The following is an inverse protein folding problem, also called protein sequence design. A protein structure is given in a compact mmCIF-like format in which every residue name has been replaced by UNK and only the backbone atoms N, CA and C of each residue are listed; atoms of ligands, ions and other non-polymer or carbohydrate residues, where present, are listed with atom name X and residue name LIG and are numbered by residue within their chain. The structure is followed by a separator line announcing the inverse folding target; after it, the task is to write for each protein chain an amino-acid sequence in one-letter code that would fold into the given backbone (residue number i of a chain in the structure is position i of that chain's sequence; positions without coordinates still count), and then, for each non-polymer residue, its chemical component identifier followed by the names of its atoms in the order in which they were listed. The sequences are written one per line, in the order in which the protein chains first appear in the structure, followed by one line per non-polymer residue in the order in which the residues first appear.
data_IF_305595838008
#
_entry.id   IF_305595838008
#
_cell.length_a   1.000
_cell.length_b   1.000
_cell.length_c   1.000
_cell.angle_alpha   90.00
_cell.angle_beta   90.00
_cell.angle_gamma   90.00
#
_symmetry.space_group_name_H-M   'P 1'
#
loop_
_entity.id
_entity.type
_entity.pdbx_description
1 polymer ?
#
# COMPACT_ATOMS: atom_id res chain seq x y z
N UNK A 1 -24.49 -32.66 23.45
CA UNK A 1 -23.13 -31.92 23.92
C UNK A 1 -22.62 -31.27 23.20
N UNK A 2 -22.53 -29.83 23.68
CA UNK A 2 -21.75 -28.91 22.41
C UNK A 2 -20.12 -28.82 22.95
N UNK A 3 -18.94 -28.96 22.01
CA UNK A 3 -17.52 -28.69 22.08
C UNK A 3 -18.06 -26.78 22.15
N UNK A 4 -17.07 -26.64 23.31
CA UNK A 4 -17.02 -25.53 23.18
C UNK A 4 -15.95 -24.70 22.27
N UNK A 5 -16.06 -23.42 21.78
CA UNK A 5 -15.43 -22.96 20.66
C UNK A 5 -14.56 -22.56 21.80
N UNK A 6 -13.20 -22.63 21.18
CA UNK A 6 -11.62 -22.31 21.44
C UNK A 6 -11.31 -21.05 21.30
N UNK A 7 -11.08 -19.99 22.06
CA UNK A 7 -10.78 -19.15 21.65
C UNK A 7 -8.94 -19.25 21.19
N UNK A 8 -8.66 -19.39 20.18
CA UNK A 8 -7.48 -19.31 19.69
C UNK A 8 -6.59 -18.34 19.54
N UNK A 9 -5.68 -17.73 21.01
CA UNK A 9 -5.48 -16.88 21.49
C UNK A 9 -4.17 -16.95 20.30
N UNK A 10 -4.01 -15.87 19.07
CA UNK A 10 -2.96 -16.08 18.34
C UNK A 10 -1.66 -15.22 19.37
N UNK A 11 -1.01 -15.90 20.09
CA UNK A 11 0.01 -15.88 20.66
C UNK A 11 1.04 -15.00 19.76
N UNK A 12 1.26 -13.86 19.77
CA UNK A 12 2.87 -13.52 19.92
C UNK A 12 4.38 -14.11 19.44
N UNK A 13 4.52 -14.76 18.95
CA UNK A 13 5.27 -15.85 18.06
C UNK A 13 6.24 -14.98 16.89
N UNK A 14 5.65 -14.31 16.11
CA UNK A 14 5.88 -13.78 14.58
C UNK A 14 7.09 -12.87 14.80
N UNK A 15 7.38 -12.57 16.29
CA UNK A 15 8.38 -11.49 16.38
C UNK A 15 10.01 -11.76 16.34
N UNK A 16 9.97 -12.66 16.07
CA UNK A 16 11.41 -13.65 16.25
C UNK A 16 12.50 -14.60 14.78
N UNK A 17 11.79 -13.69 13.60
CA UNK A 17 12.57 -14.13 12.80
C UNK A 17 13.43 -13.39 11.60
N UNK A 18 12.97 -11.65 11.81
CA UNK A 18 13.86 -10.64 11.09
C UNK A 18 13.77 -9.77 12.08
N UNK A 19 15.29 -9.47 12.57
CA UNK A 19 15.25 -8.15 13.36
C UNK A 19 14.72 -7.06 13.40
N UNK A 20 14.37 -6.05 13.59
CA UNK A 20 13.62 -4.75 13.99
C UNK A 20 14.03 -4.23 13.05
N UNK A 21 13.56 -3.39 11.95
CA UNK A 21 14.07 -2.53 10.60
C UNK A 21 13.43 -1.35 10.72
N UNK A 22 14.42 0.04 10.76
CA UNK A 22 13.80 1.26 10.15
C UNK A 22 13.45 1.28 9.18
N UNK A 23 12.48 1.97 8.94
CA UNK A 23 12.02 2.91 7.99
C UNK A 23 11.83 4.23 7.73
N UNK A 24 11.91 5.22 6.91
CA UNK A 24 11.91 6.22 6.58
C UNK A 24 10.18 6.20 5.70
N UNK A 25 9.03 7.15 6.13
CA UNK A 25 8.05 7.41 5.64
C UNK A 25 7.88 8.85 5.27
N UNK A 26 7.98 9.12 4.19
CA UNK A 26 7.43 10.54 3.71
C UNK A 26 6.28 10.58 3.06
N UNK A 27 5.37 11.72 3.10
CA UNK A 27 3.96 11.77 2.77
C UNK A 27 2.87 10.82 3.97
N UNK A 28 2.55 11.85 4.85
CA UNK A 28 1.90 11.50 5.66
C UNK A 28 0.00 11.43 5.52
N UNK A 29 0.16 11.67 4.40
CA UNK A 29 -1.47 11.33 4.43
C UNK A 29 -2.19 10.38 4.73
N UNK A 30 -3.94 10.23 4.72
CA UNK A 30 -4.32 9.26 5.06
C UNK A 30 -3.70 7.32 4.47
N UNK A 31 -3.29 7.36 3.32
CA UNK A 31 -2.48 6.10 3.16
C UNK A 31 -0.83 6.01 3.58
N UNK A 32 -0.39 7.30 3.88
CA UNK A 32 1.31 6.72 4.17
C UNK A 32 1.17 6.77 6.27
N UNK A 33 -0.16 7.54 6.68
CA UNK A 33 -0.45 7.36 7.84
C UNK A 33 -1.45 5.41 8.18
N UNK A 34 -1.64 4.71 7.52
CA UNK A 34 -1.71 3.70 7.63
C UNK A 34 -0.54 2.58 7.36
N UNK A 35 0.07 3.12 6.29
CA UNK A 35 1.61 1.78 6.14
C UNK A 35 2.62 2.76 7.56
N UNK A 36 2.64 3.59 7.97
CA UNK A 36 3.48 4.21 9.73
C UNK A 36 2.67 3.00 10.46
N UNK A 37 1.30 2.85 11.01
CA UNK A 37 1.09 2.41 12.23
C UNK A 37 0.64 0.37 11.51
N UNK A 38 0.83 -0.21 10.63
CA UNK A 38 0.60 -1.20 10.09
C UNK A 38 2.36 -1.76 9.95
N UNK A 39 3.69 -0.32 9.56
CA UNK A 39 5.05 -0.91 9.87
C UNK A 39 5.01 -0.93 11.68
N UNK A 40 4.66 0.14 12.54
CA UNK A 40 5.07 0.12 13.75
C UNK A 40 4.53 -1.34 14.35
N UNK A 41 2.82 -1.63 13.89
CA UNK A 41 2.00 -3.17 14.75
C UNK A 41 3.11 -4.07 14.51
N UNK A 42 3.37 -4.03 13.04
CA UNK A 42 4.82 -5.56 12.87
C UNK A 42 5.88 -5.39 13.75
N UNK A 43 6.28 -4.18 14.62
CA UNK A 43 7.26 -4.12 15.29
C UNK A 43 8.60 -3.81 14.81
N UNK A 44 7.90 -2.85 13.63
CA UNK A 44 9.40 -1.82 13.18
C UNK A 44 9.19 -1.23 13.65
N UNK A 45 10.54 -0.62 13.47
CA UNK A 45 11.25 1.47 14.04
C UNK A 45 10.43 2.00 12.53
N UNK A 46 9.64 3.39 12.47
CA UNK A 46 9.41 4.47 11.91
C UNK A 46 9.95 5.84 11.82
N UNK A 47 11.00 6.52 11.08
CA UNK A 47 11.13 7.80 11.04
C UNK A 47 9.93 8.67 9.87
N UNK A 48 9.08 9.60 10.56
CA UNK A 48 8.26 9.78 9.68
C UNK A 48 8.30 11.47 9.43
N UNK A 49 8.37 11.77 8.37
CA UNK A 49 7.87 13.71 7.58
C UNK A 49 6.93 13.42 6.55
N UNK A 50 6.43 14.80 7.02
CA UNK A 50 5.40 15.29 6.25
C UNK A 50 5.63 17.04 6.15
N UNK A 51 5.05 18.01 5.36
CA UNK A 51 4.92 19.04 5.33
C UNK A 51 3.91 19.52 6.27
N UNK A 52 3.16 18.72 6.59
CA UNK A 52 2.21 19.21 7.49
C UNK A 52 2.57 18.55 9.02
N UNK A 53 2.92 19.60 9.70
CA UNK A 53 3.26 19.14 11.02
C UNK A 53 1.83 18.59 12.05
N UNK A 54 0.75 18.43 12.00
CA UNK A 54 -0.35 17.85 12.31
C UNK A 54 -0.32 16.37 11.80
N UNK A 55 -0.07 16.17 10.64
CA UNK A 55 0.46 14.90 10.20
C UNK A 55 1.46 14.15 11.16
N UNK A 56 2.51 15.06 10.88
CA UNK A 56 3.90 14.62 11.57
C UNK A 56 3.37 13.84 13.46
N UNK A 57 2.64 15.19 13.99
CA UNK A 57 2.37 14.78 15.13
C UNK A 57 1.55 13.47 15.46
N UNK A 58 0.44 13.43 14.08
CA UNK A 58 -0.67 11.98 14.78
C UNK A 58 0.57 10.95 14.59
N UNK A 59 1.53 10.81 13.23
CA UNK A 59 2.60 9.62 13.26
C UNK A 59 3.26 9.47 14.74
N UNK A 60 3.83 10.55 15.28
CA UNK A 60 4.44 10.50 16.68
C UNK A 60 3.68 9.99 17.43
N UNK A 61 2.24 10.11 17.75
CA UNK A 61 1.35 9.83 18.51
C UNK A 61 1.41 8.67 18.39
N UNK A 62 0.92 7.82 17.28
CA UNK A 62 1.18 6.46 17.12
C UNK A 62 2.91 5.91 17.32
N UNK A 63 3.07 6.39 17.26
CA UNK A 63 4.97 5.88 17.79
C UNK A 63 5.83 6.15 16.95
N UNK A 64 5.55 6.74 16.02
CA UNK A 64 6.96 6.93 15.30
C UNK A 64 8.12 7.88 15.68
N UNK A 65 9.33 8.16 14.69
CA UNK A 65 10.00 9.05 15.81
C UNK A 65 9.98 10.13 14.21
N UNK A 66 9.68 11.47 14.82
CA UNK A 66 9.46 12.76 13.52
C UNK A 66 11.09 13.26 13.15
N UNK A 67 10.27 13.59 12.22
CA UNK A 67 11.76 14.25 11.80
C UNK A 67 11.20 15.65 10.75
N UNK A 68 12.62 16.63 11.30
CA UNK A 68 12.00 18.20 11.07
C UNK A 68 12.19 18.03 9.04
N UNK A 69 12.91 17.18 8.77
CA UNK A 69 12.84 17.35 7.42
C UNK A 69 13.93 16.30 6.51
N UNK A 70 13.62 16.42 5.21
CA UNK A 70 14.54 15.02 4.52
C UNK A 70 15.47 15.18 4.94
N UNK A 71 16.31 15.79 5.70
CA UNK A 71 18.08 15.76 5.95
C UNK A 71 18.11 15.38 6.88
N UNK A 72 16.95 15.79 8.26
CA UNK A 72 17.15 14.63 9.28
C UNK A 72 16.58 13.87 9.18
N UNK A 73 15.32 13.07 8.67
CA UNK A 73 15.41 11.90 8.60
C UNK A 73 16.04 10.49 7.42
N UNK A 74 17.02 11.71 6.65
CA UNK A 74 18.36 10.36 6.34
C UNK A 74 19.35 10.39 7.38
N UNK A 75 19.00 11.53 8.09
CA UNK A 75 20.72 11.32 8.91
C UNK A 75 19.92 10.39 10.33
N UNK A 76 18.54 10.39 10.41
CA UNK A 76 18.01 9.68 11.61
C UNK A 76 18.27 8.00 11.25
N UNK A 77 17.99 7.68 9.91
CA UNK A 77 18.17 6.55 9.30
C UNK A 77 19.09 5.68 9.40
N UNK A 78 20.67 6.42 9.40
CA UNK A 78 21.71 5.85 9.24
C UNK A 78 22.47 5.32 7.85
N UNK A 79 23.02 4.60 8.06
CA UNK A 79 23.42 3.63 6.94
C UNK A 79 22.39 2.70 6.37
N UNK A 80 22.15 2.26 5.21
CA UNK A 80 21.22 1.17 4.67
C UNK A 80 19.89 1.79 5.02
N UNK A 81 19.85 2.75 4.30
CA UNK A 81 18.08 3.50 3.97
C UNK A 81 17.46 2.56 3.41
N UNK A 82 15.99 3.04 4.24
CA UNK A 82 15.13 2.56 3.70
C UNK A 82 13.97 3.57 3.62
N UNK A 83 13.14 3.76 2.72
CA UNK A 83 12.67 5.40 2.51
C UNK A 83 11.13 4.68 1.96
N UNK A 84 10.24 5.22 2.10
CA UNK A 84 8.84 4.65 1.59
C UNK A 84 8.20 6.16 1.16
N UNK A 85 7.82 6.61 -0.14
CA UNK A 85 7.54 7.89 -0.30
C UNK A 85 5.93 7.77 -0.26
N UNK A 86 5.19 8.21 -0.21
CA UNK A 86 3.30 7.97 -0.11
C UNK A 86 3.08 10.00 -0.67
N UNK A 87 3.78 10.53 -1.50
CA UNK A 87 3.47 11.70 -2.12
C UNK A 87 2.60 11.65 -3.44
N UNK A 88 1.88 13.23 -3.75
CA UNK A 88 1.80 12.99 -4.67
C UNK A 88 2.64 12.50 -6.12
N UNK A 89 1.86 12.17 -7.01
CA UNK A 89 2.65 12.00 -8.76
C UNK A 89 2.70 12.99 -9.02
N UNK A 90 4.33 13.01 -9.96
CA UNK A 90 5.23 14.00 -10.89
C UNK A 90 6.23 14.48 -9.66
N UNK A 91 5.88 15.98 -9.71
CA UNK A 91 6.71 17.14 -9.31
C UNK A 91 7.02 16.70 -8.09
N UNK A 92 6.33 16.22 -6.73
CA UNK A 92 6.25 16.12 -5.35
C UNK A 92 7.24 15.41 -5.77
N UNK A 93 7.15 14.06 -6.13
CA UNK A 93 8.12 13.25 -6.23
C UNK A 93 9.75 13.34 -6.74
N UNK A 94 9.73 13.62 -7.77
CA UNK A 94 10.67 14.56 -8.17
C UNK A 94 11.27 15.30 -7.49
N UNK A 95 10.79 16.53 -6.36
CA UNK A 95 11.05 17.30 -5.86
C UNK A 95 12.00 16.70 -3.96
N UNK A 96 10.72 15.94 -4.01
CA UNK A 96 11.66 14.53 -2.66
C UNK A 96 13.10 14.00 -2.95
N UNK A 97 12.68 13.05 -4.24
CA UNK A 97 14.09 12.62 -4.46
C UNK A 97 15.30 13.59 -4.52
N UNK A 98 14.89 14.92 -5.65
CA UNK A 98 16.19 15.66 -5.48
C UNK A 98 16.89 15.98 -3.93
N UNK A 99 15.78 15.86 -3.19
CA UNK A 99 16.63 16.69 -2.08
C UNK A 99 16.99 15.56 -1.24
N UNK A 100 16.60 14.35 -1.51
CA UNK A 100 17.24 13.17 -0.52
C UNK A 100 18.78 12.57 -1.54
N UNK A 101 18.76 12.67 -2.76
CA UNK A 101 19.99 12.76 -3.67
C UNK A 101 21.22 13.06 -2.91
N UNK A 102 21.32 13.98 -1.69
CA UNK A 102 22.76 14.11 -1.53
C UNK A 102 23.04 13.38 -0.33
N UNK A 103 21.81 12.52 0.44
CA UNK A 103 22.35 11.76 1.24
C UNK A 103 22.27 10.34 0.97
N UNK A 104 21.82 9.66 -0.30
CA UNK A 104 21.65 8.67 -0.64
C UNK A 104 22.31 7.94 -1.40
N UNK A 105 22.91 6.94 -1.40
CA UNK A 105 23.90 6.09 -1.71
C UNK A 105 23.77 4.76 -2.54
N UNK A 106 23.83 3.66 -2.72
CA UNK A 106 23.85 2.59 -3.99
C UNK A 106 23.06 1.57 -2.77
N UNK A 107 23.37 1.23 -1.83
CA UNK A 107 22.95 0.26 -0.66
C UNK A 107 21.59 0.71 -0.67
N UNK A 108 20.78 2.04 -0.56
CA UNK A 108 20.02 2.46 0.11
C UNK A 108 18.87 1.97 -1.14
N UNK A 109 17.65 1.84 -0.11
CA UNK A 109 16.45 1.80 -1.29
C UNK A 109 15.25 2.72 -0.97
N UNK A 110 14.72 3.37 -1.69
CA UNK A 110 13.70 4.37 -1.70
C UNK A 110 12.50 3.19 -2.67
N UNK A 111 11.23 3.21 -1.75
CA UNK A 111 10.21 2.69 -3.03
C UNK A 111 9.17 4.04 -2.74
N UNK A 112 8.62 4.19 -4.18
CA UNK A 112 7.59 5.15 -4.24
C UNK A 112 6.11 4.63 -4.29
N UNK A 113 5.48 4.79 -3.31
CA UNK A 113 4.25 3.94 -2.98
C UNK A 113 2.72 4.48 -3.63
N UNK A 114 3.40 5.36 -4.29
CA UNK A 114 1.89 6.65 -4.72
C UNK A 114 1.58 5.91 -5.98
N UNK A 115 1.05 6.77 -6.25
CA UNK A 115 0.15 6.90 -7.79
C UNK A 115 1.27 6.84 -9.39
N UNK A 116 1.98 6.80 -9.55
CA UNK A 116 3.27 7.33 -10.40
C UNK A 116 3.08 6.77 -11.30
N UNK A 117 3.41 7.31 -13.12
CA UNK A 117 3.12 6.91 -14.04
C UNK A 117 4.78 6.03 -14.26
N UNK A 118 4.55 4.96 -14.74
CA UNK A 118 5.32 3.30 -14.97
C UNK A 118 7.00 4.34 -15.20
N UNK A 119 6.18 5.26 -16.47
CA UNK A 119 7.54 5.90 -17.37
C UNK A 119 8.70 6.55 -16.48
N UNK A 120 7.65 7.34 -15.75
CA UNK A 120 8.69 8.47 -14.94
C UNK A 120 9.45 7.87 -13.87
N UNK A 121 8.91 6.19 -13.33
CA UNK A 121 9.64 5.53 -12.68
C UNK A 121 10.56 4.93 -13.19
N UNK A 122 10.52 4.61 -14.37
CA UNK A 122 11.91 4.19 -15.06
C UNK A 122 12.95 5.36 -15.23
N UNK A 123 12.30 6.16 -15.20
CA UNK A 123 13.25 7.73 -15.09
C UNK A 123 13.82 7.63 -14.27
N UNK A 124 13.22 8.36 -13.06
CA UNK A 124 13.57 7.97 -11.44
C UNK A 124 14.62 7.11 -11.02
N UNK A 125 14.15 5.86 -11.22
CA UNK A 125 15.48 4.66 -10.87
C UNK A 125 16.53 4.49 -12.22
N UNK A 126 16.60 5.47 -12.94
CA UNK A 126 17.74 5.26 -13.97
C UNK A 126 18.48 6.71 -13.26
N UNK A 127 17.98 7.83 -13.06
CA UNK A 127 18.53 9.06 -12.33
C UNK A 127 18.56 9.05 -11.05
N UNK A 128 18.10 8.41 -9.60
CA UNK A 128 19.26 8.22 -8.76
C UNK A 128 20.16 7.29 -7.89
N UNK A 129 21.01 7.15 -7.16
CA UNK A 129 22.33 6.66 -7.15
C UNK A 129 21.57 5.65 -6.33
N UNK A 130 20.38 5.58 -5.57
CA UNK A 130 19.59 4.86 -4.41
C UNK A 130 19.31 3.44 -5.53
N UNK A 131 19.55 2.11 -4.98
CA UNK A 131 17.73 1.77 -5.85
C UNK A 131 16.38 2.17 -5.49
N UNK A 132 15.80 2.38 -6.29
CA UNK A 132 14.36 2.71 -6.83
C UNK A 132 13.62 1.34 -7.16
N UNK A 133 12.48 1.26 -6.26
CA UNK A 133 11.04 0.56 -6.16
C UNK A 133 10.19 1.20 -6.72
N UNK A 134 9.11 1.06 -7.57
CA UNK A 134 8.21 1.53 -8.08
C UNK A 134 7.41 0.31 -7.06
N UNK A 135 6.49 1.18 -6.44
CA UNK A 135 5.58 -0.19 -5.62
C UNK A 135 3.72 0.79 -6.14
N UNK A 136 3.12 -0.38 -6.81
CA UNK A 136 1.83 0.06 -6.82
C UNK A 136 1.14 -0.29 -5.67
N UNK A 137 0.32 0.52 -5.19
CA UNK A 137 -0.15 0.30 -3.87
C UNK A 137 -2.02 0.14 -4.42
N UNK A 138 -2.60 -0.87 -4.21
CA UNK A 138 -4.41 -1.28 -4.33
C UNK A 138 -5.06 -1.95 -3.09
N UNK A 139 -5.72 -1.53 -2.36
CA UNK A 139 -6.87 -1.62 -1.08
C UNK A 139 -7.44 -0.27 -0.85
N UNK A 140 -6.53 0.34 -1.10
CA UNK A 140 -7.37 1.73 -0.23
C UNK A 140 -7.56 2.08 0.92
N UNK A 141 -8.68 3.00 1.34
CA UNK A 141 -8.74 2.87 2.84
C UNK A 141 -9.27 1.67 3.89
N UNK A 142 -9.68 0.96 3.27
CA UNK A 142 -9.65 -0.39 3.45
C UNK A 142 -8.33 -1.19 4.03
N UNK A 143 -7.35 -0.51 3.40
CA UNK A 143 -5.65 -1.23 3.85
C UNK A 143 -5.45 -1.00 5.00
N UNK A 144 -6.12 0.00 6.02
CA UNK A 144 -6.16 -0.17 7.29
C UNK A 144 -6.44 -0.89 8.28
N UNK A 145 -7.65 -2.04 7.82
CA UNK A 145 -7.98 -3.15 8.86
C UNK A 145 -7.35 -4.13 7.93
N UNK A 146 -7.74 -4.51 6.18
CA UNK A 146 -7.61 -5.82 5.73
C UNK A 146 -5.21 -5.62 5.37
N UNK A 147 -4.83 -4.66 4.84
CA UNK A 147 -3.70 -4.78 4.05
C UNK A 147 -3.93 -4.83 3.04
N UNK A 148 -3.14 -3.93 2.24
CA UNK A 148 -3.03 -3.77 0.90
C UNK A 148 -2.19 -5.03 -0.22
N UNK A 149 -2.87 -4.92 -1.27
CA UNK A 149 -1.95 -5.57 -2.15
C UNK A 149 -1.03 -4.78 -2.89
N UNK A 150 0.68 -4.91 -3.31
CA UNK A 150 1.61 -3.99 -3.31
C UNK A 150 2.04 -4.70 -4.60
N UNK A 151 2.27 -4.56 -5.75
CA UNK A 151 2.51 -4.54 -7.09
C UNK A 151 3.97 -4.20 -7.24
N UNK A 152 5.01 -4.27 -6.73
CA UNK A 152 6.46 -4.01 -7.41
C UNK A 152 7.47 -4.26 -8.23
N UNK A 153 8.24 -3.12 -8.44
CA UNK A 153 8.97 -3.01 -9.95
C UNK A 153 10.39 -2.65 -9.32
N UNK A 154 11.68 -3.11 -9.28
CA UNK A 154 12.87 -2.59 -9.65
C UNK A 154 13.82 -3.69 -8.95
N UNK A 155 14.96 -3.70 -8.65
CA UNK A 155 15.87 -4.65 -8.57
C UNK A 155 15.59 -5.74 -7.28
N UNK A 156 15.91 -6.88 -7.52
CA UNK A 156 15.20 -8.20 -6.71
C UNK A 156 15.99 -7.86 -5.45
N UNK A 157 16.97 -7.62 -5.06
CA UNK A 157 17.69 -7.50 -4.01
C UNK A 157 16.98 -5.88 -3.18
N UNK A 158 16.78 -5.59 -3.44
CA UNK A 158 16.09 -4.24 -3.09
C UNK A 158 14.47 -4.51 -2.69
N UNK A 159 13.80 -5.36 -3.53
CA UNK A 159 12.53 -5.65 -3.09
C UNK A 159 12.89 -6.81 -1.58
N UNK A 160 13.78 -7.82 -1.90
CA UNK A 160 14.25 -9.11 -0.72
C UNK A 160 14.74 -7.87 0.60
N UNK A 161 14.90 -7.12 0.53
CA UNK A 161 15.87 -6.23 1.66
C UNK A 161 14.74 -5.49 1.85
N UNK A 162 13.60 -4.82 1.28
CA UNK A 162 12.21 -4.71 1.93
C UNK A 162 11.38 -5.63 1.99
N UNK A 163 11.57 -6.48 1.92
CA UNK A 163 10.54 -7.64 2.08
C UNK A 163 9.84 -7.64 3.37
N UNK A 164 10.32 -7.68 4.66
CA UNK A 164 9.68 -7.59 6.03
C UNK A 164 8.93 -6.33 6.11
N UNK A 165 8.52 -5.41 5.56
CA UNK A 165 8.17 -4.24 5.38
C UNK A 165 6.80 -4.12 4.75
N UNK A 166 6.88 -5.23 3.35
CA UNK A 166 5.77 -5.16 2.43
C UNK A 166 4.99 -6.63 2.91
N UNK A 167 5.54 -7.61 4.04
CA UNK A 167 4.95 -8.38 4.69
C UNK A 167 3.93 -7.51 5.93
N UNK A 168 4.63 -6.60 6.48
CA UNK A 168 3.73 -5.55 7.10
C UNK A 168 2.48 -5.06 6.77
N UNK A 169 3.06 -4.22 5.35
CA UNK A 169 2.00 -3.43 4.99
C UNK A 169 0.85 -4.74 4.28
N UNK A 170 0.99 -5.46 3.59
CA UNK A 170 0.32 -6.78 2.24
C UNK A 170 -0.98 -7.24 3.67
N UNK A 171 -1.76 -7.66 2.57
CA UNK A 171 -2.95 -8.37 2.94
C UNK A 171 -2.54 -9.82 3.87
N UNK A 172 -1.08 -10.26 3.66
CA UNK A 172 -1.02 -11.64 3.94
C UNK A 172 0.76 -12.22 2.90
N UNK A 173 1.21 -13.02 2.69
CA UNK A 173 2.19 -13.53 2.21
C UNK A 173 2.07 -13.41 0.84
N UNK A 174 1.00 -13.90 -0.04
CA UNK A 174 0.58 -13.74 -1.13
C UNK A 174 -0.28 -12.45 -1.74
N UNK A 175 0.48 -11.01 -0.71
CA UNK A 175 -0.71 -9.66 -1.08
C UNK A 175 0.45 -8.57 -1.77
N UNK A 176 1.59 -9.22 -2.05
CA UNK A 176 2.88 -8.47 -2.87
C UNK A 176 3.72 -9.10 -3.26
N UNK A 177 4.37 -9.08 -4.48
CA UNK A 177 5.52 -9.67 -5.02
C UNK A 177 6.27 -9.12 -6.32
N UNK A 178 7.54 -8.80 -6.35
CA UNK A 178 8.18 -8.15 -7.52
C UNK A 178 8.11 -8.77 -8.83
N UNK A 179 6.68 -7.78 -9.80
CA UNK A 179 6.35 -8.03 -10.87
C UNK A 179 7.30 -7.70 -12.22
N UNK A 180 8.57 -7.16 -11.81
CA UNK A 180 9.64 -7.20 -13.04
C UNK A 180 11.00 -5.92 -12.58
N UNK A 181 11.38 -5.59 -13.49
CA UNK A 181 12.21 -4.45 -13.49
C UNK A 181 11.42 -3.46 -13.02
N UNK A 182 12.43 -1.99 -12.76
CA UNK A 182 11.72 -1.36 -12.26
C UNK A 182 10.60 0.15 -13.91
N UNK A 183 9.73 0.21 -12.86
CA UNK A 183 8.47 0.54 -14.19
C UNK A 183 7.39 -0.59 -13.87
N UNK A 184 7.88 -1.61 -13.68
CA UNK A 184 6.79 -2.96 -14.01
C UNK A 184 5.66 -2.90 -12.72
N UNK A 185 5.92 -2.43 -11.75
CA UNK A 185 4.54 -1.88 -10.24
C UNK A 185 3.68 -1.58 -10.72
N UNK A 186 3.81 0.22 -11.06
CA UNK A 186 3.16 1.45 -11.11
C UNK A 186 2.56 0.38 -12.95
N UNK A 187 3.29 -0.06 -13.56
CA UNK A 187 2.60 -0.26 -14.80
C UNK A 187 1.42 -1.71 -14.43
N UNK A 188 1.82 -2.66 -13.78
CA UNK A 188 0.51 -3.60 -13.16
C UNK A 188 -0.26 -2.80 -12.82
N UNK A 189 0.21 -1.86 -11.69
CA UNK A 189 -1.05 -1.18 -11.14
C UNK A 189 -1.92 -0.32 -12.19
N UNK A 190 -1.17 0.15 -13.03
CA UNK A 190 -2.47 1.51 -13.97
C UNK A 190 -2.96 0.19 -14.83
N UNK A 191 -2.62 -1.05 -15.29
CA UNK A 191 -3.13 -2.15 -15.85
C UNK A 191 -4.65 -2.92 -15.04
N UNK A 192 -3.70 -2.78 -13.47
CA UNK A 192 -5.17 -2.94 -12.80
C UNK A 192 -6.29 -1.91 -12.10
N UNK A 193 -5.35 -0.77 -12.22
CA UNK A 193 -6.93 0.11 -12.31
C UNK A 193 -7.72 0.17 -13.66
N UNK A 194 -7.78 -0.23 -15.02
CA UNK A 194 -8.18 -0.23 -16.07
C UNK A 194 -9.05 -1.57 -15.81
N UNK A 195 -8.80 -2.26 -15.44
CA UNK A 195 -9.40 -3.35 -14.95
C UNK A 195 -10.45 -3.07 -13.93
N UNK A 196 -10.34 -2.69 -13.10
CA UNK A 196 -11.09 -2.29 -12.28
C UNK A 196 -12.07 -1.25 -12.31
N UNK A 197 -12.09 -0.33 -13.27
CA UNK A 197 -13.09 0.99 -13.87
C UNK A 197 -13.35 -0.44 -14.67
N UNK A 198 -13.36 -1.15 -15.62
CA UNK A 198 -14.34 -2.11 -16.42
C UNK A 198 -14.61 -2.97 -15.76
N UNK A 199 -14.81 -3.44 -14.88
CA UNK A 199 -15.74 -4.01 -13.38
C UNK A 199 -16.69 -3.26 -13.07
N UNK A 200 -16.46 -1.82 -12.32
CA UNK A 200 -17.45 -1.32 -11.82
C UNK A 200 -18.43 -0.55 -12.84
N UNK A 201 -17.96 -0.46 -14.58
CA UNK A 201 -19.24 -0.44 -15.42
C UNK A 201 -19.66 -1.32 -15.54
N UNK A 202 -19.15 -2.86 -16.01
CA UNK A 202 -20.02 -3.50 -15.89
C UNK A 202 -20.94 -4.02 -15.06
N UNK A 203 -20.58 -4.01 -13.78
CA UNK A 203 -21.84 -4.00 -12.71
C UNK A 203 -22.60 -3.01 -12.45
N UNK A 204 -22.35 -1.75 -12.72
CA UNK A 204 -23.15 -0.86 -12.85
C UNK A 204 -24.40 -0.79 -14.15
N UNK A 205 -23.69 -1.42 -15.52
CA UNK A 205 -24.73 -1.35 -16.10
C UNK A 205 -25.48 -2.83 -15.87
N UNK A 206 -25.18 -3.35 -15.45
CA UNK A 206 -25.94 -4.68 -14.56
C UNK A 206 -27.01 -4.63 -13.94
N UNK A 207 -26.74 -4.04 -12.76
CA UNK A 207 -27.49 -3.57 -12.09
C UNK A 207 -28.55 -2.32 -12.24
N UNK A 208 -28.33 -1.65 -13.36
CA UNK A 208 -29.29 -0.44 -13.47
C UNK A 208 -30.44 -1.43 -14.88
N UNK A 209 -29.56 -2.24 -15.64
CA UNK A 209 -30.81 -3.85 -15.87
C UNK A 209 -31.85 -4.28 -15.24
N UNK A 210 -31.44 -4.86 -13.68
CA UNK A 210 -31.78 -5.35 -12.90
C UNK A 210 -33.10 -4.02 -12.36
N UNK A 211 -32.25 -3.33 -11.97
CA UNK A 211 -33.76 -2.19 -11.53
C UNK A 211 -34.42 -1.56 -12.01
N UNK A 212 -34.26 -1.64 -13.60
CA UNK A 212 -35.21 -1.25 -14.75
C UNK A 212 -36.04 -2.35 -15.13
N UNK A 213 -36.21 -3.39 -15.23
CA UNK A 213 -36.43 -4.87 -15.35
C UNK A 213 -37.35 -4.81 -15.02
N UNK A 214 -38.33 -6.14 -15.25
CA UNK A 214 -39.92 -6.31 -14.95
C UNK A 214 -40.26 -6.68 -13.63
N UNK A 215 -39.27 -6.81 -13.00
CA UNK A 215 -39.48 -7.77 -11.33
C UNK A 215 -39.20 -6.75 -10.73
N UNK A 216 -39.67 -7.05 -9.21
CA UNK A 216 -39.36 -5.79 -8.75
C UNK A 216 -38.13 -6.46 -7.41
N UNK A 217 -37.05 -6.29 -7.44
CA UNK A 217 -36.26 -7.08 -7.00
C UNK A 217 -35.23 -6.35 -6.07
N UNK A 218 -34.63 -7.22 -4.75
CA UNK A 218 -33.75 -6.63 -3.99
C UNK A 218 -32.45 -6.87 -4.04
N UNK A 219 -32.17 -5.82 -4.72
CA UNK A 219 -30.57 -5.63 -5.52
C UNK A 219 -29.14 -5.91 -4.27
N UNK A 220 -29.42 -5.71 -2.83
CA UNK A 220 -28.70 -5.90 -1.90
C UNK A 220 -28.65 -7.47 -2.26
N UNK A 221 -29.56 -8.50 -2.08
CA UNK A 221 -29.79 -9.50 -2.42
C UNK A 221 -29.39 -10.29 -3.13
N UNK A 222 -29.37 -9.52 -4.40
CA UNK A 222 -28.47 -9.93 -6.01
C UNK A 222 -27.18 -9.72 -5.63
N UNK A 223 -26.44 -9.17 -5.10
CA UNK A 223 -25.49 -8.63 -4.86
C UNK A 223 -24.62 -9.36 -3.79
N UNK A 224 -25.23 -9.98 -3.01
CA UNK A 224 -24.47 -10.68 -1.51
C UNK A 224 -24.98 -12.28 -2.60
N UNK A 225 -25.63 -12.73 -3.33
CA UNK A 225 -25.72 -14.01 -3.84
C UNK A 225 -24.93 -14.00 -4.71
N UNK A 226 -24.20 -13.12 -5.65
CA UNK A 226 -23.81 -13.14 -6.84
C UNK A 226 -21.94 -13.09 -5.91
N UNK A 227 -21.83 -12.83 -4.77
CA UNK A 227 -20.44 -12.76 -4.07
C UNK A 227 -20.38 -13.63 -3.50
N UNK A 228 -21.13 -14.87 -3.41
CA UNK A 228 -21.48 -16.14 -2.75
C UNK A 228 -21.35 -17.20 -3.65
N UNK A 229 -20.90 -17.38 -4.72
CA UNK A 229 -20.20 -18.54 -5.69
C UNK A 229 -20.63 -18.51 -6.59
N UNK A 230 -20.85 -16.96 -7.45
CA UNK A 230 -20.88 -16.82 -8.50
C UNK A 230 -19.49 -16.76 -9.09
N UNK A 231 -19.24 -16.79 -10.83
CA UNK A 231 -18.29 -16.61 -11.32
C UNK A 231 -17.85 -15.30 -11.27
N UNK A 232 -18.33 -13.85 -10.98
CA UNK A 232 -18.07 -12.83 -11.32
C UNK A 232 -17.79 -12.10 -9.40
N UNK A 233 -18.01 -12.91 -8.57
CA UNK A 233 -17.48 -12.40 -7.30
C UNK A 233 -16.20 -11.70 -7.38
N UNK A 234 -16.44 -10.45 -6.25
CA UNK A 234 -15.65 -9.53 -6.49
C UNK A 234 -15.63 -8.92 -5.34
N UNK A 235 -14.52 -8.39 -4.69
CA UNK A 235 -14.30 -7.26 -3.26
C UNK A 235 -15.34 -6.00 -3.94
N UNK A 236 -15.69 -6.02 -5.22
CA UNK A 236 -16.84 -4.69 -5.64
C UNK A 236 -18.05 -5.01 -5.40
N UNK A 237 -18.27 -6.30 -5.38
CA UNK A 237 -19.60 -6.71 -5.42
C UNK A 237 -19.92 -6.88 -3.80
N UNK A 238 -18.99 -6.73 -2.81
CA UNK A 238 -19.47 -6.31 -1.38
C UNK A 238 -19.87 -4.91 -1.56
N UNK A 239 -19.26 -4.17 -1.92
CA UNK A 239 -19.13 -2.72 -1.85
C UNK A 239 -20.59 -2.05 -2.28
N UNK A 240 -20.99 -3.01 -3.55
CA UNK A 240 -22.38 -3.12 -4.02
C UNK A 240 -23.60 -3.35 -3.47
N UNK A 241 -23.28 -4.47 -2.56
CA UNK A 241 -24.14 -4.71 -1.44
C UNK A 241 -24.14 -3.72 -0.66
N UNK A 242 -23.52 -3.19 0.06
CA UNK A 242 -23.31 -1.90 0.67
C UNK A 242 -24.40 -0.63 0.94
N UNK A 243 -24.08 -0.38 -0.47
CA UNK A 243 -24.32 0.89 -1.18
C UNK A 243 -26.10 0.76 -1.88
N UNK A 244 -26.45 -0.24 -1.66
CA UNK A 244 -28.17 -0.76 -1.86
C UNK A 244 -28.43 -0.63 -0.65
N UNK A 245 -28.34 -1.42 0.37
CA UNK A 245 -28.57 -0.97 1.36
C UNK A 245 -29.00 -0.04 2.38
N UNK A 246 -28.19 1.03 2.34
CA UNK A 246 -28.39 3.01 2.37
C UNK A 246 -29.58 3.43 1.48
#
# INVERSE_FOLDING_TARGET
GNPAHGETTITTTARAAFGSMQLGVVGLGRMGQIVVNRVLDAGHDVVAFDLSAEAVADAADAGATPADGLDDLADRLGDDKRIWLMVPAGDAVDATLAELEPRLTPDDVVADGGNSHFEDSVRRGNATDAAYLDCGTSGGPAGAELGFSLMIGGPEWAYEALTPVFDAVATGPAGHDRMGPGGAGHYVKMVHNGVEYALMQAYGEGFELLAEGRYDLDLAAVSRTWNNGAVIRSWLLELCEEAFRE
#
